data_IF_714944488818
#
_entry.id   IF_714944488818
#
_cell.length_a   1.000
_cell.length_b   1.000
_cell.length_c   1.000
_cell.angle_alpha   90.00
_cell.angle_beta   90.00
_cell.angle_gamma   90.00
#
_symmetry.space_group_name_H-M   'P 1'
#
loop_
_entity.id
_entity.type
_entity.pdbx_description
1 polymer ?
#
# COMPACT_ATOMS: atom_id res chain seq x y z
N UNK A 1 10.69 -34.05 66.38
CA UNK A 1 10.38 -34.07 65.12
C UNK A 1 11.60 -33.78 63.98
N UNK A 2 11.96 -34.55 63.21
CA UNK A 2 12.47 -34.09 61.73
C UNK A 2 11.58 -34.29 60.64
N UNK A 3 11.23 -33.62 60.29
CA UNK A 3 10.55 -33.13 59.00
C UNK A 3 11.52 -33.32 57.66
N UNK A 4 11.82 -34.52 56.64
CA UNK A 4 11.84 -34.77 55.94
C UNK A 4 11.07 -34.76 54.73
N UNK A 5 11.17 -33.08 54.17
CA UNK A 5 10.95 -32.62 52.72
C UNK A 5 11.66 -33.22 51.90
N UNK A 6 10.71 -34.57 50.89
CA UNK A 6 11.70 -34.87 49.76
C UNK A 6 10.60 -33.96 48.71
N UNK A 7 11.93 -33.52 47.66
CA UNK A 7 11.46 -33.12 46.48
C UNK A 7 11.45 -33.95 45.13
N UNK A 8 10.19 -34.26 44.68
CA UNK A 8 9.90 -34.78 43.34
C UNK A 8 10.44 -33.75 42.11
N UNK A 9 11.56 -34.23 41.33
CA UNK A 9 11.93 -33.35 40.65
C UNK A 9 11.41 -34.59 39.31
N UNK A 10 10.23 -33.93 38.52
CA UNK A 10 9.77 -34.55 37.12
C UNK A 10 10.29 -34.17 36.10
N UNK A 11 11.43 -34.78 35.51
CA UNK A 11 11.63 -34.00 34.13
C UNK A 11 10.53 -33.80 33.23
N UNK A 12 10.58 -32.77 33.06
CA UNK A 12 9.95 -31.99 31.99
C UNK A 12 10.57 -32.61 30.51
N UNK A 13 10.07 -33.30 29.79
CA UNK A 13 10.66 -33.95 28.58
C UNK A 13 9.89 -33.10 27.51
N UNK A 14 10.48 -32.32 26.57
CA UNK A 14 9.75 -31.54 25.86
C UNK A 14 10.62 -32.43 24.67
N UNK A 15 8.89 -33.13 23.95
CA UNK A 15 9.03 -33.24 23.01
C UNK A 15 9.22 -32.09 21.86
N UNK A 16 10.02 -32.82 20.88
CA UNK A 16 10.51 -31.26 19.73
C UNK A 16 9.42 -31.69 18.71
N UNK A 17 8.58 -31.08 18.29
CA UNK A 17 7.87 -31.22 17.27
C UNK A 17 8.22 -31.21 16.10
N UNK A 18 7.84 -32.32 14.81
CA UNK A 18 8.91 -32.89 13.95
C UNK A 18 8.58 -31.62 12.72
N UNK A 19 9.54 -30.28 12.42
CA UNK A 19 10.16 -29.64 11.66
C UNK A 19 9.53 -29.76 10.12
N UNK A 20 8.58 -29.83 9.70
CA UNK A 20 7.69 -30.26 8.21
C UNK A 20 8.95 -29.21 7.16
N UNK A 21 9.71 -30.19 6.73
CA UNK A 21 10.21 -29.66 5.54
C UNK A 21 9.29 -28.78 4.98
N UNK A 22 9.33 -27.95 4.83
CA UNK A 22 8.58 -27.09 3.22
C UNK A 22 9.37 -26.77 2.48
N UNK A 23 8.79 -27.51 1.61
CA UNK A 23 9.58 -27.93 0.34
C UNK A 23 9.14 -26.27 -1.13
N UNK A 24 10.08 -25.33 0.01
CA UNK A 24 10.21 -24.25 -0.91
C UNK A 24 9.73 -23.99 -2.75
N UNK A 25 9.27 -24.19 -3.32
CA UNK A 25 9.43 -24.35 -4.67
C UNK A 25 9.77 -22.92 -4.89
N UNK A 26 11.08 -22.73 -6.18
CA UNK A 26 11.55 -21.77 -6.69
C UNK A 26 10.31 -20.44 -6.83
N UNK A 27 10.50 -19.56 -6.80
CA UNK A 27 10.03 -18.17 -7.78
C UNK A 27 10.82 -18.40 -9.05
N UNK A 28 9.87 -18.90 -9.96
CA UNK A 28 10.31 -18.95 -11.29
C UNK A 28 10.07 -17.26 -12.20
N UNK A 29 8.53 -17.05 -12.01
CA UNK A 29 8.07 -16.09 -12.43
C UNK A 29 8.50 -14.49 -11.72
N UNK A 30 8.93 -13.76 -11.54
CA UNK A 30 9.15 -12.90 -10.83
C UNK A 30 8.19 -10.87 -11.75
N UNK A 31 7.52 -10.56 -11.42
CA UNK A 31 6.62 -9.43 -11.83
C UNK A 31 7.81 -8.27 -11.60
N UNK A 32 7.87 -7.02 -12.71
CA UNK A 32 8.44 -6.43 -12.62
C UNK A 32 7.97 -5.22 -12.25
N UNK A 33 7.96 -4.33 -11.23
CA UNK A 33 7.63 -2.91 -10.97
C UNK A 33 8.33 -2.29 -11.70
N UNK A 34 7.44 -0.83 -12.18
CA UNK A 34 8.51 0.21 -13.07
C UNK A 34 7.76 1.43 -12.44
N UNK A 35 8.64 2.07 -13.11
CA UNK A 35 8.55 3.67 -12.38
C UNK A 35 7.49 3.82 -13.37
N UNK A 36 6.47 5.09 -12.90
CA UNK A 36 5.07 5.09 -13.81
C UNK A 36 5.59 5.69 -15.08
N UNK A 37 6.68 6.92 -14.25
CA UNK A 37 7.29 7.59 -15.95
C UNK A 37 8.02 6.74 -17.04
N UNK A 38 7.65 5.23 -16.86
CA UNK A 38 9.11 4.46 -17.60
C UNK A 38 7.81 3.87 -18.45
N UNK A 39 6.23 3.61 -18.07
CA UNK A 39 5.15 3.52 -18.49
C UNK A 39 4.79 3.85 -19.80
N UNK A 40 4.43 3.02 -20.64
CA UNK A 40 3.74 3.26 -21.88
C UNK A 40 2.47 4.07 -21.40
N UNK A 41 1.95 5.03 -22.52
CA UNK A 41 0.46 5.36 -22.79
C UNK A 41 -0.68 3.92 -22.32
N UNK A 42 -0.20 3.17 -23.41
CA UNK A 42 -1.00 1.82 -22.72
C UNK A 42 -0.71 1.26 -21.44
N UNK A 43 -0.09 0.89 -21.00
CA UNK A 43 0.17 0.52 -19.65
C UNK A 43 -0.68 1.50 -18.39
N UNK A 44 -0.11 2.27 -18.59
CA UNK A 44 -1.11 3.55 -17.81
C UNK A 44 -2.74 3.07 -17.90
N UNK A 45 -3.04 3.15 -18.82
CA UNK A 45 -4.66 3.00 -18.73
C UNK A 45 -5.01 1.95 -18.48
N UNK A 46 -4.06 0.60 -19.19
CA UNK A 46 -4.33 -0.90 -18.55
C UNK A 46 -4.87 -0.63 -16.93
N UNK A 47 -3.65 -0.16 -16.08
CA UNK A 47 -3.41 0.22 -14.92
C UNK A 47 -4.55 1.18 -14.64
N UNK A 48 -5.09 2.07 -14.90
CA UNK A 48 -6.47 2.94 -14.26
C UNK A 48 -7.76 2.02 -14.47
N UNK A 49 -7.45 1.06 -15.67
CA UNK A 49 -9.04 0.98 -16.31
C UNK A 49 -9.42 -0.59 -14.86
N UNK A 50 -8.10 -1.27 -14.62
CA UNK A 50 -8.05 -2.10 -13.58
C UNK A 50 -8.42 -1.60 -12.22
N UNK A 51 -7.60 -0.06 -12.46
CA UNK A 51 -7.85 0.17 -10.62
C UNK A 51 -9.78 0.85 -10.58
N UNK A 52 -10.09 0.87 -11.90
CA UNK A 52 -11.38 1.83 -11.65
C UNK A 52 -12.46 0.40 -11.94
N UNK A 53 -11.76 -0.74 -12.57
CA UNK A 53 -12.77 -1.86 -12.01
C UNK A 53 -13.16 -2.47 -10.72
N UNK A 54 -12.01 -2.13 -9.88
CA UNK A 54 -11.76 -2.75 -8.31
C UNK A 54 -12.67 -1.46 -7.70
N UNK A 55 -12.94 -0.27 -7.95
CA UNK A 55 -13.71 0.77 -7.55
C UNK A 55 -15.17 0.41 -8.18
N UNK A 56 -15.63 -0.50 -8.36
CA UNK A 56 -16.55 -1.19 -9.14
C UNK A 56 -17.45 -2.69 -8.28
N UNK A 57 -16.00 -3.05 -8.10
CA UNK A 57 -16.88 -4.61 -8.05
C UNK A 57 -16.85 -4.61 -6.15
N UNK A 58 -18.48 -5.30 -5.67
CA UNK A 58 -18.82 -5.08 -4.61
C UNK A 58 -18.18 -5.27 -3.73
N UNK A 59 -17.79 -4.91 -2.10
CA UNK A 59 -16.93 -5.89 -1.09
C UNK A 59 -17.34 -7.15 -0.97
N UNK A 60 -16.44 -7.40 -0.22
CA UNK A 60 -16.62 -9.03 0.07
C UNK A 60 -15.98 -9.70 1.45
N UNK A 61 -15.17 -8.84 1.92
CA UNK A 61 -14.90 -8.83 3.90
C UNK A 61 -16.07 -8.65 4.68
N UNK A 62 -17.21 -8.46 4.52
CA UNK A 62 -18.35 -8.12 5.18
C UNK A 62 -17.97 -6.69 6.51
N UNK A 63 -16.88 -5.96 6.00
CA UNK A 63 -16.59 -5.34 6.51
C UNK A 63 -17.76 -3.53 6.25
N UNK A 64 -18.01 -3.33 7.75
CA UNK A 64 -19.23 -2.14 7.61
C UNK A 64 -18.25 -1.11 7.31
N UNK A 65 -18.77 -0.64 6.27
CA UNK A 65 -18.56 1.05 5.32
C UNK A 65 -18.17 0.99 4.25
N UNK A 66 -17.22 -0.07 3.66
CA UNK A 66 -16.94 -0.41 2.14
C UNK A 66 -17.92 -0.89 1.40
N UNK A 67 -17.89 -0.11 0.16
CA UNK A 67 -18.87 -0.60 -1.16
C UNK A 67 -18.12 -1.28 -1.70
N UNK A 68 -16.75 -1.03 -2.20
CA UNK A 68 -16.22 -1.64 -3.19
C UNK A 68 -14.72 -2.40 -2.82
N UNK A 69 -14.20 -3.47 -3.54
CA UNK A 69 -13.14 -3.97 -3.11
C UNK A 69 -12.05 -3.01 -2.99
N UNK A 70 -12.19 -1.77 -3.60
CA UNK A 70 -10.72 -0.61 -3.66
C UNK A 70 -11.24 -0.08 -1.72
N UNK A 71 -12.32 0.14 -1.74
CA UNK A 71 -12.86 0.78 -0.33
C UNK A 71 -12.06 -0.26 0.92
N UNK A 72 -12.23 -1.73 0.78
CA UNK A 72 -12.17 -2.84 1.66
C UNK A 72 -10.16 -2.42 1.86
N UNK A 73 -9.66 -2.09 1.07
CA UNK A 73 -7.84 -1.67 1.34
C UNK A 73 -8.01 -0.77 2.06
N UNK A 74 -8.96 0.22 1.83
CA UNK A 74 -8.41 1.45 2.94
C UNK A 74 -9.57 1.05 4.04
N UNK A 75 -10.33 0.54 4.37
CA UNK A 75 -10.57 0.05 5.36
C UNK A 75 -10.32 -0.46 6.45
N UNK A 76 -9.09 -1.50 5.61
CA UNK A 76 -8.25 -2.57 6.28
C UNK A 76 -6.80 -1.91 6.91
N UNK A 77 -6.21 -0.91 5.96
CA UNK A 77 -5.58 0.08 6.43
C UNK A 77 -5.82 0.69 7.55
N UNK A 78 -7.01 1.59 7.45
CA UNK A 78 -7.35 2.60 8.86
C UNK A 78 -8.00 1.61 9.88
N UNK A 79 -8.31 0.31 10.03
CA UNK A 79 -8.25 -0.27 11.19
C UNK A 79 -6.74 -0.98 11.67
N UNK A 80 -5.76 -1.11 10.73
CA UNK A 80 -4.62 -1.37 10.98
C UNK A 80 -3.72 -0.62 11.70
N UNK A 81 -3.81 0.82 10.99
CA UNK A 81 -3.22 1.79 11.22
C UNK A 81 -2.06 2.04 12.61
N UNK A 82 -2.66 1.69 13.86
CA UNK A 82 -1.65 1.89 14.87
C UNK A 82 -0.87 0.62 15.18
N UNK A 83 -1.39 -0.58 14.65
CA UNK A 83 -0.14 -1.70 14.60
C UNK A 83 0.54 -1.56 13.68
N UNK A 84 0.63 -1.06 12.60
CA UNK A 84 1.24 -0.93 11.74
C UNK A 84 2.57 0.50 11.07
N UNK A 85 2.05 0.98 11.75
CA UNK A 85 3.05 2.64 11.40
C UNK A 85 3.84 2.91 12.57
N UNK A 86 5.11 3.32 12.32
CA UNK A 86 6.12 3.56 13.12
C UNK A 86 6.93 2.01 14.03
N UNK A 87 6.61 1.03 13.62
CA UNK A 87 6.63 -0.25 14.40
C UNK A 87 7.38 -0.71 13.43
N UNK A 88 8.24 -1.89 13.84
CA UNK A 88 8.67 -3.18 12.55
C UNK A 88 7.55 -4.04 11.46
N UNK A 89 6.99 -3.82 11.71
CA UNK A 89 5.97 -3.94 10.95
C UNK A 89 5.42 -3.58 9.42
N UNK A 90 5.95 -2.30 9.65
CA UNK A 90 5.53 -1.53 8.71
C UNK A 90 5.93 -1.90 7.57
N UNK A 91 7.29 -1.82 7.03
CA UNK A 91 7.29 -2.45 5.77
C UNK A 91 7.04 -3.84 5.30
N UNK A 92 7.06 -4.81 6.04
CA UNK A 92 6.27 -6.19 5.43
C UNK A 92 4.73 -5.87 5.27
N UNK A 93 4.12 -5.07 5.82
CA UNK A 93 2.58 -5.19 6.33
C UNK A 93 1.95 -3.94 4.71
N UNK A 94 3.08 -3.18 4.23
CA UNK A 94 2.59 -2.57 3.17
C UNK A 94 2.91 -3.11 2.31
N UNK A 95 4.13 -3.85 2.45
CA UNK A 95 4.52 -4.61 0.83
C UNK A 95 3.61 -6.03 0.20
N UNK A 96 3.33 -6.45 1.84
CA UNK A 96 2.05 -7.64 1.53
C UNK A 96 0.42 -6.97 0.92
N UNK A 97 0.55 -5.75 1.78
CA UNK A 97 -0.77 -4.95 1.03
C UNK A 97 -1.21 -4.58 0.00
N UNK A 98 0.35 -3.98 -0.73
CA UNK A 98 0.50 -3.55 -2.20
C UNK A 98 0.50 -5.14 -3.17
N UNK A 99 0.87 -6.10 -2.45
CA UNK A 99 1.12 -7.11 -2.93
C UNK A 99 -0.28 -7.91 -3.07
N UNK A 100 -1.29 -7.74 -2.19
CA UNK A 100 -2.80 -8.37 -2.28
C UNK A 100 -3.79 -7.47 -3.08
N UNK A 101 -3.37 -6.34 -3.33
CA UNK A 101 -3.61 -5.27 -4.06
C UNK A 101 -4.00 -5.20 -6.21
N UNK A 102 -2.33 -5.55 -5.74
CA UNK A 102 -1.59 -6.30 -7.27
C UNK A 102 -2.79 -7.41 -7.75
N UNK A 103 -2.51 -8.47 -6.75
CA UNK A 103 -2.95 -9.91 -7.22
C UNK A 103 -4.68 -9.66 -7.51
N UNK A 104 -5.11 -8.45 -6.87
CA UNK A 104 -6.98 -8.57 -7.21
C UNK A 104 -6.85 -8.07 -8.45
N UNK A 105 -5.94 -6.89 -8.96
CA UNK A 105 -6.17 -6.58 -10.03
C UNK A 105 -5.60 -7.34 -11.10
N UNK A 106 -4.82 -7.79 -10.84
CA UNK A 106 -5.03 -9.24 -12.07
C UNK A 106 -5.86 -10.24 -11.36
N UNK A 107 -6.49 -10.65 -10.81
CA UNK A 107 -7.13 -12.09 -10.84
C UNK A 107 -8.96 -11.62 -11.21
N UNK A 108 -9.17 -10.58 -10.74
CA UNK A 108 -10.76 -9.76 -10.43
C UNK A 108 -10.83 -9.13 -11.19
N UNK A 109 -9.50 -8.30 -12.19
CA UNK A 109 -9.96 -7.32 -12.88
C UNK A 109 -8.94 -7.14 -14.32
N UNK A 110 -8.39 -8.67 -14.50
CA UNK A 110 -7.62 -9.13 -16.09
C UNK A 110 -6.53 -7.72 -15.82
N UNK A 111 -5.73 -7.52 -15.13
CA UNK A 111 -4.68 -6.74 -14.88
C UNK A 111 -3.57 -7.73 -15.66
N UNK A 112 -2.94 -7.21 -16.27
CA UNK A 112 -1.92 -8.33 -16.95
C UNK A 112 -0.60 -7.57 -16.39
N UNK A 113 -0.37 -6.91 -15.87
CA UNK A 113 0.92 -5.53 -15.37
C UNK A 113 1.13 -6.06 -13.67
N UNK A 114 2.11 -5.35 -13.79
CA UNK A 114 2.83 -4.94 -12.48
C UNK A 114 2.13 -3.72 -11.96
N UNK A 115 2.24 -3.87 -10.42
CA UNK A 115 2.30 -2.68 -9.38
C UNK A 115 3.26 -1.34 -9.96
N UNK A 116 2.64 -0.12 -10.48
CA UNK A 116 3.59 0.14 -10.55
C UNK A 116 4.07 1.37 -9.63
N UNK A 117 5.43 1.95 -9.39
CA UNK A 117 5.74 3.24 -8.35
C UNK A 117 5.80 4.44 -9.10
N UNK A 118 5.62 5.50 -8.06
CA UNK A 118 6.36 6.55 -8.31
C UNK A 118 7.27 7.23 -7.78
N UNK A 119 8.72 7.21 -8.96
CA UNK A 119 9.85 7.99 -8.57
C UNK A 119 9.90 9.39 -8.15
N UNK A 120 9.49 9.74 -7.07
CA UNK A 120 9.28 11.39 -6.62
C UNK A 120 10.67 11.74 -7.20
N UNK A 121 11.83 11.38 -6.64
CA UNK A 121 12.89 12.30 -6.92
C UNK A 121 13.18 12.96 -8.12
N UNK A 122 12.39 11.88 -9.25
CA UNK A 122 12.26 12.98 -10.87
C UNK A 122 11.13 14.09 -10.46
N UNK A 123 10.79 14.23 -9.68
CA UNK A 123 9.56 15.52 -9.96
C UNK A 123 9.96 16.03 -8.67
N UNK A 124 10.54 15.93 -7.77
CA UNK A 124 10.85 16.77 -6.69
C UNK A 124 10.62 18.43 -6.77
N UNK A 125 9.76 19.11 -5.88
CA UNK A 125 9.67 20.32 -6.43
C UNK A 125 9.06 20.68 -7.33
N UNK A 126 8.68 20.22 -8.11
CA UNK A 126 7.55 20.13 -9.27
C UNK A 126 6.32 18.97 -9.25
N UNK A 127 5.89 18.70 -8.21
CA UNK A 127 5.01 17.32 -8.19
C UNK A 127 3.77 17.64 -8.99
N UNK A 128 3.35 19.01 -9.34
CA UNK A 128 2.67 19.57 -9.95
C UNK A 128 2.12 19.46 -11.30
N UNK A 129 4.06 19.16 -11.70
CA UNK A 129 3.77 18.52 -13.15
C UNK A 129 3.71 17.71 -13.54
N UNK A 130 4.22 16.58 -12.55
CA UNK A 130 4.65 15.30 -12.56
C UNK A 130 3.56 14.30 -13.71
N UNK A 131 4.01 13.82 -14.64
CA UNK A 131 3.13 12.38 -15.34
C UNK A 131 2.35 12.06 -14.76
N UNK A 132 2.37 11.69 -13.48
CA UNK A 132 1.76 10.61 -12.18
C UNK A 132 0.57 11.61 -12.13
N UNK A 133 0.24 12.60 -12.24
CA UNK A 133 -0.83 13.88 -11.91
C UNK A 133 -1.66 14.44 -13.22
N UNK A 134 -1.40 13.22 -13.99
CA UNK A 134 -1.89 13.47 -15.92
C UNK A 134 -3.08 13.45 -15.81
N UNK A 135 -4.02 14.22 -16.42
CA UNK A 135 -5.52 14.55 -16.24
C UNK A 135 -6.11 12.88 -17.01
N UNK A 136 -5.31 12.48 -18.16
CA UNK A 136 -5.70 11.05 -18.70
C UNK A 136 -4.59 9.88 -18.31
N UNK A 137 -4.20 9.81 -18.27
CA UNK A 137 -2.85 8.87 -18.25
C UNK A 137 -2.35 8.78 -16.63
N UNK A 138 -2.78 9.92 -16.23
CA UNK A 138 -2.56 9.60 -14.47
C UNK A 138 -3.52 9.47 -13.53
N UNK A 139 -3.21 9.96 -12.19
CA UNK A 139 -4.31 10.16 -11.13
C UNK A 139 -5.42 11.31 -10.87
N UNK A 140 -4.97 12.29 -11.75
CA UNK A 140 -5.79 13.66 -11.48
C UNK A 140 -5.02 14.72 -11.31
N UNK A 141 -5.14 16.18 -11.38
CA UNK A 141 -4.19 17.20 -11.08
C UNK A 141 -5.01 17.41 -9.45
N UNK A 142 -4.60 18.64 -9.41
CA UNK A 142 -4.50 19.41 -8.40
C UNK A 142 -6.51 19.55 -7.91
N UNK A 143 -6.70 19.33 -6.67
CA UNK A 143 -7.69 19.88 -5.70
C UNK A 143 -8.40 21.46 -6.26
N UNK A 144 -9.68 21.46 -6.45
CA UNK A 144 -10.23 22.92 -6.77
C UNK A 144 -11.62 23.28 -5.64
N UNK A 145 -11.71 24.31 -5.78
CA UNK A 145 -12.94 24.90 -4.59
C UNK A 145 -12.83 24.63 -3.49
N UNK A 146 -13.62 25.12 -2.41
CA UNK A 146 -13.77 24.86 -1.14
C UNK A 146 -13.08 23.50 -0.39
N UNK A 147 -13.84 22.23 -1.00
CA UNK A 147 -13.26 21.05 -0.49
C UNK A 147 -11.82 20.60 -1.34
N UNK A 148 -11.80 21.08 -1.88
CA UNK A 148 -10.30 20.89 -2.57
C UNK A 148 -10.54 19.41 -3.23
N UNK A 149 -11.88 18.97 -3.65
CA UNK A 149 -11.87 17.84 -4.70
C UNK A 149 -10.76 17.51 -5.98
N UNK A 150 -10.47 16.73 -6.30
CA UNK A 150 -10.15 16.39 -7.85
C UNK A 150 -11.10 16.79 -8.65
N UNK A 151 -10.82 17.45 -9.76
CA UNK A 151 -11.74 18.03 -10.59
C UNK A 151 -11.75 17.44 -12.45
N UNK A 152 -10.94 16.96 -12.26
CA UNK A 152 -10.02 16.33 -13.69
C UNK A 152 -9.56 14.62 -13.51
N UNK A 153 -8.92 13.99 -14.48
CA UNK A 153 -8.25 12.87 -14.28
C UNK A 153 -9.99 11.55 -14.04
N UNK A 154 -9.03 10.48 -14.52
CA UNK A 154 -9.95 9.06 -14.44
C UNK A 154 -10.73 8.89 -12.94
N UNK A 155 -10.43 9.74 -11.78
CA UNK A 155 -11.15 9.11 -10.90
C UNK A 155 -11.76 10.25 -9.86
N UNK A 156 -11.90 11.54 -10.66
CA UNK A 156 -12.54 12.69 -10.21
C UNK A 156 -13.85 12.66 -9.43
N UNK A 157 -14.56 11.52 -10.05
CA UNK A 157 -16.32 11.50 -9.74
C UNK A 157 -16.20 9.56 -8.74
N UNK A 158 -14.95 9.48 -8.20
CA UNK A 158 -15.15 8.30 -7.41
C UNK A 158 -15.66 9.23 -6.18
N UNK A 159 -16.57 8.36 -5.72
CA UNK A 159 -17.16 9.02 -3.88
C UNK A 159 -16.60 7.82 -3.27
N UNK A 160 -15.43 8.45 -1.80
CA UNK A 160 -15.04 7.81 -1.27
C UNK A 160 -15.94 7.64 -0.04
N UNK A 161 -16.14 6.37 0.36
CA UNK A 161 -16.94 5.74 1.51
C UNK A 161 -15.71 6.07 2.82
N UNK A 162 -14.85 5.73 2.47
CA UNK A 162 -13.98 5.67 3.97
C UNK A 162 -13.03 6.71 4.45
N UNK A 163 -13.18 7.49 5.75
CA UNK A 163 -13.33 8.68 6.62
C UNK A 163 -13.79 9.40 6.65
N UNK A 164 -13.56 10.67 7.27
CA UNK A 164 -11.97 11.05 7.55
C UNK A 164 -11.68 9.77 8.38
N UNK A 165 -10.64 9.93 8.93
CA UNK A 165 -10.06 8.32 10.02
C UNK A 165 -10.96 7.31 9.93
N UNK A 166 -11.69 6.93 11.26
CA UNK A 166 -12.40 5.62 11.28
C UNK A 166 -13.90 5.79 10.69
N UNK A 167 -14.25 7.55 10.46
CA UNK A 167 -15.67 7.47 9.90
C UNK A 167 -16.35 7.40 8.55
N UNK A 168 -17.43 6.56 8.31
CA UNK A 168 -17.70 6.11 7.18
C UNK A 168 -18.86 7.35 6.51
N UNK A 169 -18.32 8.34 5.52
CA UNK A 169 -18.45 9.87 4.92
C UNK A 169 -18.31 9.78 3.39
N UNK A 170 -19.71 10.30 2.60
CA UNK A 170 -19.37 10.15 1.41
C UNK A 170 -18.95 11.38 0.89
N UNK A 171 -17.50 11.26 -0.05
CA UNK A 171 -16.40 12.50 0.32
C UNK A 171 -15.99 12.30 -1.42
N UNK A 172 -15.44 13.10 -1.90
CA UNK A 172 -14.30 13.32 -3.06
C UNK A 172 -13.33 12.76 -2.70
N UNK A 173 -12.17 12.67 -3.34
CA UNK A 173 -10.93 12.77 -3.50
C UNK A 173 -10.38 14.23 -3.39
N UNK A 174 -9.82 14.25 -2.01
CA UNK A 174 -9.60 15.60 -2.10
C UNK A 174 -7.86 15.71 -2.21
N UNK A 175 -7.20 16.66 -2.97
CA UNK A 175 -5.77 17.13 -2.65
C UNK A 175 -5.68 18.47 -3.36
N UNK A 176 -4.32 18.90 -2.32
CA UNK A 176 -3.76 20.10 -2.30
C UNK A 176 -2.13 19.43 -2.56
N UNK A 177 -1.81 19.60 -3.85
CA UNK A 177 -0.37 19.73 -4.40
C UNK A 177 0.39 20.94 -3.75
N UNK A 178 1.50 20.51 -3.04
CA UNK A 178 2.69 21.80 -2.55
C UNK A 178 3.71 21.23 -3.24
N UNK A 179 4.50 21.92 -4.25
CA UNK A 179 5.67 22.09 -4.72
C UNK A 179 7.11 22.10 -3.67
N UNK A 180 6.83 23.42 -3.12
CA UNK A 180 7.59 23.13 -2.42
C UNK A 180 7.79 22.04 -1.43
N UNK A 181 6.93 21.65 -0.46
CA UNK A 181 6.87 20.54 0.37
C UNK A 181 7.44 19.22 -0.94
N UNK A 182 7.21 19.10 -1.46
CA UNK A 182 7.58 18.08 -2.64
C UNK A 182 9.38 18.03 -2.54
N UNK A 183 9.75 19.39 -2.66
CA UNK A 183 11.01 19.00 -2.66
C UNK A 183 12.00 18.09 -1.38
N UNK A 184 11.43 17.44 -0.36
CA UNK A 184 11.60 16.55 0.33
C UNK A 184 11.98 15.37 -0.09
N UNK A 185 11.35 15.27 -1.42
CA UNK A 185 11.38 14.06 -2.15
C UNK A 185 12.83 13.76 -2.88
N UNK A 186 14.05 15.15 -2.68
CA UNK A 186 14.94 14.91 -3.75
C UNK A 186 15.96 13.55 -3.16
N UNK A 187 16.67 13.15 -4.71
CA UNK A 187 17.37 11.90 -4.24
C UNK A 187 18.38 11.77 -3.17
N UNK A 188 18.94 13.29 -2.66
CA UNK A 188 19.93 13.67 -1.81
C UNK A 188 19.19 13.06 -0.64
N UNK A 189 18.75 13.64 0.08
CA UNK A 189 17.37 12.52 1.15
C UNK A 189 17.46 11.46 1.28
N UNK A 190 16.85 10.86 0.11
CA UNK A 190 16.95 9.12 0.45
C UNK A 190 17.91 8.63 0.56
N UNK A 191 19.19 9.05 0.02
CA UNK A 191 20.51 8.70 0.30
C UNK A 191 20.87 8.93 1.85
N UNK A 192 20.58 10.22 2.37
CA UNK A 192 20.86 9.80 3.53
C UNK A 192 20.11 8.97 4.84
N UNK A 193 18.73 8.73 4.24
CA UNK A 193 18.19 7.77 5.09
C UNK A 193 18.37 6.27 4.61
N UNK A 194 18.81 5.90 3.89
CA UNK A 194 19.41 4.57 3.15
C UNK A 194 20.98 4.15 3.82
N UNK A 195 21.75 5.07 3.73
CA UNK A 195 23.23 5.46 4.48
C UNK A 195 23.09 5.37 6.45
N UNK A 196 21.81 5.95 6.86
CA UNK A 196 21.38 5.28 8.02
C UNK A 196 20.96 3.93 8.29
N UNK A 197 20.11 3.57 7.44
CA UNK A 197 19.78 1.78 7.48
C UNK A 197 20.94 1.17 7.26
N UNK A 198 21.49 1.39 6.30
CA UNK A 198 22.95 0.62 5.99
C UNK A 198 23.91 0.85 7.20
N UNK A 199 24.00 1.82 8.14
CA UNK A 199 24.62 2.43 9.37
C UNK A 199 24.09 1.42 10.84
N UNK A 200 23.11 0.62 10.93
CA UNK A 200 22.26 0.48 11.67
C UNK A 200 22.30 -1.32 11.39
N UNK A 201 22.89 -2.48 9.95
CA UNK A 201 23.02 -3.21 9.84
C UNK A 201 24.72 -3.30 10.15
N UNK A 202 25.24 -2.38 10.36
CA UNK A 202 26.63 -2.79 11.19
C UNK A 202 27.33 -2.75 12.34
#
# INVERSE_FOLDING_TARGET
>A
MKFLAWTLALPFFAEAAPTLATTSEACTIKNQRKAWHTLTRIEKLAYITAEKCLMTLPAKLGLKGPRTRFDEFQKVHVLATESVHFVGAFLPFHRYLIYAHESILQTECNYTGAQPYWDEPLDAGNFSSSVVLDAVTGFGGNGAGLSNCVNDGPFKDYVNAIGPFQQITDHCIDRRIDDCASAQAASKDFRMVLAMVESVDR
#
